data_IF_848774541780
#
_entry.id   IF_848774541780
#
_cell.length_a   1.000
_cell.length_b   1.000
_cell.length_c   1.000
_cell.angle_alpha   90.00
_cell.angle_beta   90.00
_cell.angle_gamma   90.00
#
_symmetry.space_group_name_H-M   'P 1'
#
loop_
_entity.id
_entity.type
_entity.pdbx_description
1 polymer ?
#
# COMPACT_ATOMS: atom_id res chain seq x y z
N UNK A 1 -7.22 15.21 -31.75
CA UNK A 1 -7.42 13.97 -31.08
C UNK A 1 -7.46 14.05 -30.15
N UNK A 2 -8.65 13.65 -29.33
CA UNK A 2 -8.70 13.95 -27.79
C UNK A 2 -8.09 12.80 -27.28
N UNK A 3 -6.57 13.36 -26.45
CA UNK A 3 -6.07 12.62 -25.59
C UNK A 3 -6.98 11.32 -24.88
N UNK A 4 -7.46 9.93 -25.08
CA UNK A 4 -7.99 9.07 -24.47
C UNK A 4 -7.38 9.45 -22.77
N UNK A 5 -8.21 10.11 -22.10
CA UNK A 5 -7.68 10.02 -20.47
C UNK A 5 -7.89 8.89 -20.05
N UNK A 6 -7.16 7.68 -19.87
CA UNK A 6 -7.18 6.44 -19.14
C UNK A 6 -7.80 6.93 -17.35
N UNK A 7 -8.76 6.21 -16.70
CA UNK A 7 -9.02 6.64 -15.59
C UNK A 7 -7.78 6.17 -14.58
N UNK A 8 -7.90 7.29 -13.66
CA UNK A 8 -7.41 6.99 -12.86
C UNK A 8 -7.36 5.48 -11.73
N UNK A 9 -5.92 5.05 -10.70
CA UNK A 9 -6.06 3.88 -10.72
C UNK A 9 -7.05 4.36 -9.56
N UNK A 10 -7.39 4.79 -8.67
CA UNK A 10 -8.27 5.43 -7.69
C UNK A 10 -9.19 5.34 -8.87
N UNK A 11 -9.78 5.65 -9.64
CA UNK A 11 -10.84 5.44 -10.53
C UNK A 11 -11.42 4.20 -10.77
N UNK A 12 -10.15 3.51 -10.73
CA UNK A 12 -10.82 2.18 -11.28
C UNK A 12 -10.67 1.19 -10.28
N UNK A 13 -10.67 1.52 -8.89
CA UNK A 13 -10.91 1.39 -7.90
C UNK A 13 -11.71 1.05 -7.36
N UNK A 14 -13.06 2.07 -7.99
CA UNK A 14 -14.31 2.52 -7.52
C UNK A 14 -14.07 3.78 -6.58
N UNK A 15 -13.48 4.49 -6.44
CA UNK A 15 -12.79 6.13 -5.67
C UNK A 15 -12.72 5.56 -4.43
N UNK A 16 -12.77 6.62 -3.22
CA UNK A 16 -12.78 5.87 -1.78
C UNK A 16 -12.52 5.07 -1.84
N UNK A 17 -13.76 4.34 -1.25
CA UNK A 17 -14.55 3.07 -0.83
C UNK A 17 -13.54 2.04 -1.64
N UNK A 18 -13.36 2.04 -3.01
CA UNK A 18 -12.32 0.90 -3.19
C UNK A 18 -10.69 0.86 -2.93
N UNK A 19 -10.51 2.04 -1.96
CA UNK A 19 -9.09 2.70 -1.43
C UNK A 19 -9.33 2.08 -0.02
N UNK A 20 -10.89 2.48 0.69
CA UNK A 20 -10.72 1.43 1.83
C UNK A 20 -11.10 0.27 2.23
N UNK A 21 -11.40 -0.72 1.06
CA UNK A 21 -11.54 -1.86 1.20
C UNK A 21 -10.08 -2.33 0.41
N UNK A 22 -9.51 -1.85 -0.23
CA UNK A 22 -7.94 -2.29 -0.24
C UNK A 22 -7.26 -2.73 0.69
N UNK A 23 -7.52 -1.10 1.60
CA UNK A 23 -6.20 -0.82 2.55
C UNK A 23 -6.54 -2.24 3.96
N UNK A 24 -8.35 -2.34 4.06
CA UNK A 24 -8.49 -3.01 5.13
C UNK A 24 -8.44 -4.51 4.19
N UNK A 25 -8.49 -4.70 3.36
CA UNK A 25 -8.76 -6.56 3.04
C UNK A 25 -6.37 -6.56 3.08
N UNK A 26 -5.78 -5.22 2.84
CA UNK A 26 -4.33 -5.87 3.63
C UNK A 26 -4.00 -5.84 4.62
N UNK A 27 -4.43 -4.89 5.28
CA UNK A 27 -4.40 -4.94 7.21
C UNK A 27 -4.35 -6.27 7.23
N UNK A 28 -5.66 -6.92 7.55
CA UNK A 28 -6.46 -7.58 7.74
C UNK A 28 -5.48 -9.12 7.25
N UNK A 29 -4.69 -8.61 6.18
CA UNK A 29 -3.83 -9.85 5.31
C UNK A 29 -2.65 -10.04 6.18
N UNK A 30 -1.99 -8.65 6.54
CA UNK A 30 -1.39 -8.78 7.35
C UNK A 30 -1.05 -9.19 8.76
N UNK A 31 -2.11 -8.67 9.32
CA UNK A 31 -3.10 -9.43 10.92
C UNK A 31 -3.73 -10.96 10.92
N UNK A 32 -3.51 -11.71 9.83
CA UNK A 32 -4.37 -12.88 9.95
C UNK A 32 -2.98 -13.95 9.18
N UNK A 33 -2.71 -13.86 8.33
CA UNK A 33 -1.75 -14.26 7.98
C UNK A 33 -0.46 -14.57 8.25
N UNK A 34 0.53 -15.90 8.53
CA UNK A 34 1.67 -16.40 8.97
C UNK A 34 2.91 -15.32 8.55
N UNK A 35 2.74 -15.31 7.08
CA UNK A 35 2.87 -14.37 6.09
C UNK A 35 3.47 -12.42 6.70
N UNK A 36 2.20 -12.35 6.97
CA UNK A 36 2.35 -11.17 7.60
C UNK A 36 2.69 -10.75 8.87
N UNK A 37 3.28 -12.04 9.43
CA UNK A 37 4.11 -11.60 10.99
C UNK A 37 4.83 -10.77 10.99
N UNK A 38 6.50 -10.66 10.02
CA UNK A 38 7.23 -9.44 9.90
C UNK A 38 6.66 -8.46 9.80
N UNK A 39 6.05 -8.31 8.94
CA UNK A 39 5.63 -6.99 8.86
C UNK A 39 4.04 -5.89 10.25
N UNK A 40 3.27 -7.14 10.97
CA UNK A 40 3.09 -7.08 11.70
C UNK A 40 3.48 -6.56 13.22
N UNK A 41 4.87 -7.56 13.47
CA UNK A 41 5.34 -6.78 14.55
C UNK A 41 6.21 -5.64 14.50
N UNK A 42 6.98 -5.19 13.35
CA UNK A 42 7.04 -3.79 12.66
C UNK A 42 5.91 -2.56 13.06
N UNK A 43 4.81 -2.71 12.99
CA UNK A 43 3.99 -2.10 13.14
C UNK A 43 3.56 -1.57 14.13
N UNK A 44 3.87 -2.91 15.31
CA UNK A 44 3.46 -2.89 16.81
C UNK A 44 4.42 -2.59 17.37
N UNK A 45 5.26 -2.33 16.98
CA UNK A 45 6.22 -1.34 17.73
C UNK A 45 6.23 0.20 17.67
N UNK A 46 5.54 0.31 16.43
CA UNK A 46 4.64 1.49 16.37
C UNK A 46 3.76 1.88 16.88
N UNK A 47 3.30 2.94 16.56
CA UNK A 47 1.64 3.27 16.48
C UNK A 47 0.57 2.39 16.40
N UNK A 48 0.90 0.98 15.73
CA UNK A 48 0.02 -0.19 15.65
C UNK A 48 -0.65 -0.24 14.31
N UNK A 49 -1.47 -1.19 14.27
CA UNK A 49 -2.34 -1.60 12.90
C UNK A 49 -3.28 -0.88 12.55
N UNK A 50 -3.91 0.06 13.97
CA UNK A 50 -5.30 0.99 13.64
C UNK A 50 -5.06 2.43 13.19
N UNK A 51 -3.66 2.64 13.34
CA UNK A 51 -2.97 4.08 13.00
C UNK A 51 -2.22 3.68 11.77
N UNK A 52 -1.64 2.74 11.44
CA UNK A 52 -1.26 2.20 10.40
C UNK A 52 -2.39 2.06 9.23
N UNK A 53 -3.40 1.49 9.40
CA UNK A 53 -4.91 1.55 8.64
C UNK A 53 -5.39 2.72 7.81
N UNK A 54 -4.99 3.86 8.69
CA UNK A 54 -6.02 5.35 8.15
C UNK A 54 -4.53 6.04 7.24
N UNK A 55 -3.31 5.41 7.74
CA UNK A 55 -2.06 6.26 7.21
C UNK A 55 -2.32 6.16 5.98
N UNK A 56 -2.19 4.86 5.50
CA UNK A 56 -2.53 3.60 4.74
C UNK A 56 -3.21 4.26 3.47
N UNK A 57 -4.77 4.61 4.20
CA UNK A 57 -5.36 5.32 3.30
C UNK A 57 -5.15 6.54 2.71
N UNK A 58 -4.86 7.20 3.28
CA UNK A 58 -4.39 8.68 3.23
C UNK A 58 -3.03 8.79 1.85
N UNK A 59 -2.04 7.67 2.49
CA UNK A 59 -0.91 7.47 1.55
C UNK A 59 -1.53 7.33 0.18
N UNK A 60 -2.34 6.21 -0.08
CA UNK A 60 -2.68 5.70 -1.18
C UNK A 60 -4.18 6.28 -2.31
N UNK A 61 -4.79 7.25 -1.59
CA UNK A 61 -5.68 8.01 -2.28
C UNK A 61 -4.88 9.26 -2.71
N UNK A 62 -3.49 9.46 -2.27
CA UNK A 62 -2.88 10.13 -2.93
C UNK A 62 -2.45 9.38 -4.28
N UNK A 63 -1.43 8.62 -3.85
CA UNK A 63 -0.54 7.67 -4.78
C UNK A 63 -1.48 7.18 -5.88
N UNK A 64 -2.37 6.86 -6.04
CA UNK A 64 -3.41 6.35 -6.81
C UNK A 64 -3.98 7.51 -7.80
N UNK A 65 -3.67 8.40 -7.44
CA UNK A 65 -4.61 9.74 -8.27
C UNK A 65 -5.34 10.28 -7.65
N UNK A 66 -5.95 9.74 -6.58
CA UNK A 66 -6.83 10.74 -5.88
C UNK A 66 -6.64 11.88 -5.00
N UNK A 67 -7.38 12.08 -3.96
CA UNK A 67 -6.65 12.92 -3.13
C UNK A 67 -5.68 13.39 -2.48
N UNK A 68 -4.64 13.69 -2.45
CA UNK A 68 -3.58 13.84 -1.76
C UNK A 68 -3.54 13.87 0.04
N UNK A 69 -4.42 12.88 0.34
CA UNK A 69 -4.52 13.32 2.06
C UNK A 69 -3.61 13.18 2.98
N UNK A 70 -2.56 12.41 2.08
CA UNK A 70 -1.41 12.18 3.24
C UNK A 70 -0.13 13.20 3.39
N UNK A 71 -0.02 13.85 2.22
CA UNK A 71 0.66 15.12 2.15
C UNK A 71 0.17 16.13 2.48
N UNK A 72 -1.42 16.74 2.14
CA UNK A 72 -1.77 17.55 3.06
C UNK A 72 -2.00 17.22 4.43
N UNK A 73 -1.62 16.42 5.46
CA UNK A 73 -1.61 16.17 6.85
C UNK A 73 -0.15 15.94 7.05
N UNK A 74 1.10 15.65 6.27
CA UNK A 74 2.53 15.11 6.92
C UNK A 74 3.24 15.98 6.03
N UNK A 75 2.52 16.67 5.01
CA UNK A 75 3.57 17.91 4.18
C UNK A 75 4.67 17.12 2.97
N UNK A 76 4.50 16.38 3.27
CA UNK A 76 5.29 15.28 1.74
C UNK A 76 4.72 13.77 1.66
N UNK A 77 5.02 13.28 0.80
CA UNK A 77 4.45 11.59 0.45
C UNK A 77 5.99 10.72 0.27
N UNK A 78 7.06 11.52 0.81
CA UNK A 78 8.31 10.78 0.03
C UNK A 78 8.50 9.45 1.11
N UNK A 79 8.68 7.80 -0.13
CA UNK A 79 8.14 6.65 1.09
C UNK A 79 9.53 6.29 1.62
N UNK A 80 10.47 6.86 1.12
CA UNK A 80 12.07 6.53 2.12
C UNK A 80 12.01 7.17 3.10
N UNK A 81 11.71 8.77 3.31
CA UNK A 81 11.50 9.63 4.65
C UNK A 81 10.28 8.79 5.58
N UNK A 82 9.35 8.37 5.05
CA UNK A 82 8.21 7.74 5.48
C UNK A 82 9.14 6.69 6.60
N UNK A 83 9.77 5.54 5.82
CA UNK A 83 10.10 4.68 6.21
C UNK A 83 11.85 4.51 7.19
N UNK A 84 12.36 5.91 7.30
CA UNK A 84 13.81 6.32 7.45
C UNK A 84 14.08 5.71 8.77
N UNK A 85 12.65 5.59 9.37
CA UNK A 85 12.77 5.03 10.72
C UNK A 85 12.36 3.42 11.40
N UNK A 86 12.23 2.87 10.26
CA UNK A 86 12.34 1.48 10.34
C UNK A 86 14.07 0.66 9.40
N UNK A 87 14.44 -0.17 10.54
CA UNK A 87 14.85 -1.32 10.11
C UNK A 87 14.83 -2.23 8.96
N UNK A 88 14.75 -2.43 7.70
CA UNK A 88 13.72 -3.17 6.19
C UNK A 88 15.14 -4.17 5.79
N UNK A 89 15.10 -5.20 5.76
CA UNK A 89 15.42 -6.18 5.26
C UNK A 89 14.87 -6.55 4.21
N UNK A 90 15.47 -7.52 3.12
CA UNK A 90 14.80 -8.48 2.12
C UNK A 90 13.73 -9.37 2.88
N UNK A 91 13.53 -9.74 3.63
CA UNK A 91 12.55 -10.84 4.23
C UNK A 91 11.48 -9.85 5.15
N UNK A 92 11.23 -8.54 5.28
CA UNK A 92 10.28 -7.59 6.01
C UNK A 92 9.77 -7.17 4.38
N UNK A 93 10.28 -6.97 3.11
CA UNK A 93 9.81 -6.49 2.08
C UNK A 93 9.30 -7.73 1.63
N UNK A 94 9.62 -9.18 1.71
CA UNK A 94 9.20 -10.00 0.49
C UNK A 94 8.14 -10.45 1.05
N UNK A 95 7.73 -10.11 2.51
CA UNK A 95 6.56 -10.87 3.53
C UNK A 95 5.61 -9.91 3.23
N UNK A 96 6.01 -8.56 3.02
CA UNK A 96 4.81 -7.38 2.86
C UNK A 96 4.56 -7.19 1.14
N UNK A 97 5.39 -7.66 0.23
CA UNK A 97 5.01 -7.94 -1.51
C UNK A 97 3.98 -9.36 -1.07
N UNK A 98 3.80 -10.43 -0.63
CA UNK A 98 3.59 -11.41 -0.66
C UNK A 98 1.76 -11.38 0.40
N UNK A 99 2.09 -10.13 1.21
CA UNK A 99 0.82 -9.75 1.80
C UNK A 99 -0.14 -8.93 0.52
N UNK A 100 0.54 -8.34 -0.18
CA UNK A 100 0.04 -7.19 -1.01
C UNK A 100 -0.41 -8.23 -2.38
N UNK A 101 0.20 -9.29 -2.67
CA UNK A 101 -0.05 -10.27 -3.98
C UNK A 101 -1.68 -11.08 -3.33
N UNK A 102 -1.41 -11.98 -1.86
CA UNK A 102 -2.39 -12.63 -1.11
C UNK A 102 -4.08 -11.14 -1.61
N UNK A 103 -3.86 -9.92 -0.91
CA UNK A 103 -4.47 -9.02 -0.70
C UNK A 103 -5.28 -8.96 -2.22
N UNK A 104 -4.03 -8.40 -3.39
CA UNK A 104 -5.07 -8.46 -4.31
C UNK A 104 -5.62 -9.64 -4.91
N UNK A 105 -5.97 -11.04 -4.70
CA UNK A 105 -6.15 -12.15 -5.20
C UNK A 105 -7.48 -12.07 -4.28
N UNK A 106 -7.75 -11.58 -3.10
CA UNK A 106 -9.14 -11.41 -2.51
C UNK A 106 -9.74 -10.34 -3.35
N UNK A 107 -9.37 -9.39 -3.74
CA UNK A 107 -10.01 -8.22 -4.21
C UNK A 107 -10.73 -8.90 -6.10
N UNK A 108 -11.58 -8.52 -6.28
CA UNK A 108 -12.63 -8.18 -7.80
C UNK A 108 -11.89 -7.43 -8.35
N UNK A 109 -10.54 -7.27 -8.38
CA UNK A 109 -10.05 -6.37 -9.68
C UNK A 109 -9.61 -6.89 -10.84
N UNK A 110 -9.76 -6.40 -12.02
CA UNK A 110 -9.72 -6.99 -13.24
C UNK A 110 -7.77 -7.36 -13.36
N UNK A 111 -7.75 -8.62 -13.87
CA UNK A 111 -6.26 -9.29 -13.94
C UNK A 111 -4.94 -7.78 -14.12
N UNK A 112 -5.35 -7.16 -14.93
CA UNK A 112 -4.51 -5.67 -15.89
C UNK A 112 -3.93 -4.86 -14.34
N UNK A 113 -5.68 -4.70 -13.33
CA UNK A 113 -5.15 -3.52 -12.82
C UNK A 113 -4.14 -4.22 -11.54
N UNK A 114 -4.51 -5.63 -11.03
CA UNK A 114 -4.23 -6.28 -9.61
C UNK A 114 -2.35 -6.29 -10.48
N UNK A 115 -1.62 -6.66 -11.47
CA UNK A 115 -0.73 -6.67 -12.72
C UNK A 115 -0.01 -4.82 -12.34
N UNK A 116 -0.74 -4.54 -12.39
CA UNK A 116 0.04 -2.64 -12.50
C UNK A 116 -0.06 -2.50 -11.05
N UNK A 117 -0.94 -2.70 -10.61
CA UNK A 117 -0.74 -2.51 -8.73
C UNK A 117 0.64 -2.90 -8.33
N UNK A 118 0.80 -4.58 -8.72
CA UNK A 118 2.29 -5.49 -8.44
C UNK A 118 3.62 -4.43 -9.19
N UNK A 119 3.47 -4.31 -10.25
CA UNK A 119 4.77 -3.74 -11.31
C UNK A 119 5.06 -2.17 -10.37
N UNK A 120 3.83 -1.79 -9.69
CA UNK A 120 4.38 -0.34 -9.35
C UNK A 120 4.47 -0.57 -7.68
N UNK A 121 4.18 -1.57 -6.61
CA UNK A 121 4.74 -1.74 -5.77
C UNK A 121 6.07 -2.44 -5.55
N UNK A 122 6.32 -3.23 -6.60
CA UNK A 122 7.27 -4.12 -6.25
C UNK A 122 8.61 -3.09 -5.77
N UNK A 123 9.18 -2.49 -7.49
CA UNK A 123 10.35 -1.35 -7.05
C UNK A 123 10.41 -0.65 -6.09
N UNK A 124 8.85 -0.10 -5.43
CA UNK A 124 8.53 0.62 -4.55
C UNK A 124 9.25 0.10 -3.58
N UNK A 125 8.82 -0.64 -3.10
CA UNK A 125 9.03 -1.47 -1.70
C UNK A 125 10.85 -2.03 -1.67
N UNK A 126 11.18 -2.65 -2.59
CA UNK A 126 12.83 -2.38 -2.62
C UNK A 126 13.62 -1.39 -2.48
N UNK A 127 12.99 -0.34 -2.65
CA UNK A 127 13.94 0.78 -2.26
C UNK A 127 13.42 1.15 -1.23
N UNK A 128 13.14 0.71 -0.77
CA UNK A 128 12.86 0.67 1.19
C UNK A 128 14.22 -0.26 2.21
N UNK A 129 14.85 -1.10 1.00
CA UNK A 129 15.68 -1.90 1.71
C UNK A 129 17.17 -0.76 2.27
N UNK A 130 17.03 -0.90 3.79
CA UNK A 130 18.04 -0.56 4.03
C UNK A 130 19.16 -0.96 4.88
N UNK A 131 18.65 -2.45 5.32
CA UNK A 131 19.41 -3.52 6.18
C UNK A 131 20.84 -3.84 5.13
#
# INVERSE_FOLDING_TARGET
MPAQQHASIYQQMGGAEGVRAFVETFCQTIETTEVGRPVLLLHLRGHGMAHARMEQFNFFSGLFGGPRLYAEKWGHSNVRQIHAHVQLGEAEVSAWLSCMAITLDKLDYPAALKQQLMDNFTPMARLLINQ
#
